data_IF_779211826275
#
_entry.id   IF_779211826275
#
_cell.length_a   1.000
_cell.length_b   1.000
_cell.length_c   1.000
_cell.angle_alpha   90.00
_cell.angle_beta   90.00
_cell.angle_gamma   90.00
#
_symmetry.space_group_name_H-M   'P 1'
#
loop_
_entity.id
_entity.type
_entity.pdbx_description
1 polymer ?
#
# COMPACT_ATOMS: atom_id res chain seq x y z
N UNK A 1 51.12 -20.32 -8.14
CA UNK A 1 50.26 -20.41 -7.11
C UNK A 1 48.86 -19.27 -7.73
N UNK A 2 47.81 -20.19 -8.16
CA UNK A 2 47.30 -19.42 -9.40
C UNK A 2 45.70 -19.15 -8.70
N UNK A 3 45.52 -17.54 -8.84
CA UNK A 3 44.14 -17.03 -8.25
C UNK A 3 43.01 -17.87 -8.80
N UNK A 4 41.92 -18.65 -8.51
CA UNK A 4 40.73 -19.20 -8.63
C UNK A 4 39.95 -17.74 -9.17
N UNK A 5 39.59 -17.68 -10.20
CA UNK A 5 38.55 -17.00 -11.18
C UNK A 5 37.12 -16.59 -10.36
N UNK A 6 36.95 -15.56 -10.67
CA UNK A 6 35.60 -14.96 -9.93
C UNK A 6 34.32 -15.55 -10.67
N UNK A 7 33.51 -16.21 -9.98
CA UNK A 7 31.95 -17.23 -9.98
C UNK A 7 31.42 -16.30 -11.37
N UNK A 8 31.31 -17.02 -12.74
CA UNK A 8 29.95 -16.66 -13.68
C UNK A 8 28.84 -17.07 -13.04
N UNK A 9 28.13 -16.32 -12.67
CA UNK A 9 26.62 -16.43 -12.25
C UNK A 9 26.15 -16.92 -13.60
N UNK A 10 25.80 -18.06 -14.47
CA UNK A 10 24.75 -18.46 -14.75
C UNK A 10 24.41 -17.27 -16.19
N UNK A 11 24.78 -17.40 -17.26
CA UNK A 11 24.20 -17.26 -18.77
C UNK A 11 23.82 -18.29 -19.03
N UNK A 12 23.26 -18.78 -19.05
CA UNK A 12 22.31 -20.17 -19.57
C UNK A 12 21.11 -20.47 -18.93
N UNK A 13 19.83 -20.04 -18.10
CA UNK A 13 18.28 -20.01 -17.82
C UNK A 13 17.74 -19.94 -19.42
N UNK A 14 17.47 -20.76 -19.92
CA UNK A 14 16.57 -21.26 -21.45
C UNK A 14 15.59 -21.32 -20.47
N UNK A 15 14.20 -19.62 -20.30
CA UNK A 15 13.09 -19.82 -20.51
C UNK A 15 13.17 -20.38 -21.62
N UNK A 16 12.39 -21.84 -21.63
CA UNK A 16 11.63 -22.30 -22.90
C UNK A 16 10.92 -21.22 -23.03
N UNK A 17 11.39 -20.46 -24.53
CA UNK A 17 10.53 -19.41 -25.38
C UNK A 17 8.99 -20.32 -25.88
N UNK A 18 7.83 -20.38 -24.87
CA UNK A 18 6.30 -20.70 -25.06
C UNK A 18 6.25 -19.80 -25.90
N UNK A 19 5.54 -20.65 -26.85
CA UNK A 19 4.71 -20.27 -28.00
C UNK A 19 3.98 -19.01 -27.74
N UNK A 20 3.83 -17.67 -28.19
CA UNK A 20 3.07 -16.76 -27.53
C UNK A 20 1.66 -17.02 -27.56
N UNK A 21 0.86 -16.53 -26.36
CA UNK A 21 -0.76 -16.69 -26.12
C UNK A 21 -1.36 -16.41 -27.89
N UNK A 22 -2.06 -17.66 -28.12
CA UNK A 22 -2.78 -16.92 -29.25
C UNK A 22 -3.58 -16.02 -29.52
N UNK A 23 -4.54 -15.47 -28.35
CA UNK A 23 -5.51 -14.42 -28.80
C UNK A 23 -4.25 -13.39 -28.46
N UNK A 24 -3.06 -13.21 -28.02
CA UNK A 24 -1.99 -11.81 -28.02
C UNK A 24 -1.98 -12.44 -29.56
N UNK A 25 -1.05 -13.27 -30.01
CA UNK A 25 -0.71 -13.47 -31.41
C UNK A 25 -1.89 -12.90 -32.24
N UNK A 26 -2.94 -13.38 -32.02
CA UNK A 26 -4.29 -12.80 -33.13
C UNK A 26 -4.37 -11.49 -33.27
N UNK A 27 -4.77 -10.87 -32.28
CA UNK A 27 -4.88 -9.39 -31.97
C UNK A 27 -3.51 -8.49 -32.23
N UNK A 28 -2.27 -8.99 -32.11
CA UNK A 28 -1.22 -8.57 -32.24
C UNK A 28 -0.84 -8.22 -34.30
N UNK A 29 -1.21 -9.42 -34.86
CA UNK A 29 -1.31 -9.52 -36.10
C UNK A 29 -2.21 -9.02 -37.03
N UNK A 30 -3.30 -8.82 -36.46
CA UNK A 30 -4.50 -8.07 -36.89
C UNK A 30 -4.15 -6.28 -36.40
N UNK A 31 -3.77 -5.77 -35.50
CA UNK A 31 -3.09 -4.37 -35.15
C UNK A 31 -2.37 -3.80 -36.34
N UNK A 32 -2.11 -2.61 -36.01
CA UNK A 32 -1.35 -1.76 -37.32
C UNK A 32 -0.80 -0.78 -36.40
N UNK A 33 0.37 0.01 -36.76
CA UNK A 33 1.13 1.06 -36.03
C UNK A 33 0.34 2.20 -36.13
N UNK A 34 0.03 2.76 -35.06
CA UNK A 34 -1.15 4.20 -34.92
C UNK A 34 -0.49 5.02 -36.31
N UNK A 35 0.77 5.07 -36.62
CA UNK A 35 1.20 5.80 -38.22
C UNK A 35 0.26 5.72 -39.27
N UNK A 36 0.27 4.13 -38.95
CA UNK A 36 -0.01 3.61 -40.68
C UNK A 36 -1.79 3.40 -41.09
N UNK A 37 -2.41 4.22 -39.96
CA UNK A 37 -3.92 3.99 -39.76
C UNK A 37 -4.61 5.16 -40.80
N UNK A 38 -5.57 4.94 -41.57
CA UNK A 38 -5.84 5.50 -42.57
C UNK A 38 -6.91 5.95 -42.89
N UNK A 39 -7.81 7.42 -43.20
CA UNK A 39 -9.05 7.51 -43.20
C UNK A 39 -9.63 7.57 -41.97
N UNK A 40 -11.26 7.25 -42.23
CA UNK A 40 -11.97 7.16 -41.07
C UNK A 40 -11.31 6.48 -39.68
N UNK A 41 -10.77 5.79 -40.20
CA UNK A 41 -9.92 5.10 -38.52
C UNK A 41 -8.96 5.84 -37.74
N UNK A 42 -8.37 7.06 -38.44
CA UNK A 42 -7.77 7.85 -37.70
C UNK A 42 -8.76 8.96 -37.11
N UNK A 43 -9.95 9.21 -37.46
CA UNK A 43 -10.36 9.93 -36.71
C UNK A 43 -10.99 9.38 -35.41
N UNK A 44 -11.33 7.80 -35.35
CA UNK A 44 -11.72 7.62 -34.25
C UNK A 44 -11.08 7.20 -33.53
N UNK A 45 -9.38 6.82 -34.12
CA UNK A 45 -8.08 6.28 -33.07
C UNK A 45 -7.77 8.02 -32.29
N UNK A 46 -8.38 8.93 -33.07
CA UNK A 46 -7.71 10.46 -32.51
C UNK A 46 -8.75 10.44 -31.37
N UNK A 47 -10.55 10.03 -31.73
CA UNK A 47 -11.40 10.13 -30.20
C UNK A 47 -10.97 9.72 -29.63
N UNK A 48 -10.13 8.61 -29.60
CA UNK A 48 -10.37 7.47 -28.73
C UNK A 48 -8.74 7.84 -27.72
N UNK A 49 -7.79 8.24 -28.13
CA UNK A 49 -6.57 9.17 -27.64
C UNK A 49 -6.70 10.69 -27.10
N UNK A 50 -8.12 11.34 -27.21
CA UNK A 50 -8.37 12.06 -26.37
C UNK A 50 -9.27 11.53 -24.88
N UNK A 51 -10.22 10.51 -25.71
CA UNK A 51 -10.61 10.35 -24.24
C UNK A 51 -9.59 9.66 -23.16
N UNK A 52 -8.52 9.10 -23.76
CA UNK A 52 -7.72 8.59 -22.75
C UNK A 52 -6.44 9.14 -22.33
N UNK A 53 -6.42 10.93 -23.06
CA UNK A 53 -5.58 12.17 -22.59
C UNK A 53 -4.36 11.67 -22.68
N UNK A 54 -3.91 11.23 -24.15
CA UNK A 54 -2.52 10.97 -24.68
C UNK A 54 -2.73 11.96 -26.17
N UNK A 55 -3.71 12.64 -25.92
CA UNK A 55 -4.04 13.18 -27.74
C UNK A 55 -2.55 14.29 -28.08
N UNK A 56 -1.85 14.41 -26.62
CA UNK A 56 -0.85 15.50 -26.51
C UNK A 56 0.60 14.59 -26.82
N UNK A 57 0.85 13.17 -27.00
CA UNK A 57 2.15 12.82 -26.68
C UNK A 57 1.90 12.32 -28.67
N UNK A 58 3.38 12.30 -28.87
CA UNK A 58 3.79 12.29 -30.50
C UNK A 58 3.51 10.90 -30.65
N UNK A 59 3.05 11.05 -32.23
CA UNK A 59 3.08 9.34 -33.16
C UNK A 59 4.55 9.03 -33.07
N UNK A 60 5.70 9.44 -33.05
CA UNK A 60 6.82 8.95 -32.65
C UNK A 60 6.96 8.37 -31.30
N UNK A 61 6.93 9.05 -30.22
CA UNK A 61 6.62 8.26 -28.98
C UNK A 61 5.59 6.96 -28.63
N UNK A 62 4.63 7.20 -29.33
CA UNK A 62 3.66 6.03 -29.35
C UNK A 62 4.32 4.29 -29.92
N UNK A 63 5.08 5.15 -31.43
CA UNK A 63 5.61 4.41 -32.13
C UNK A 63 6.94 3.87 -31.26
N UNK A 64 7.45 4.43 -30.67
CA UNK A 64 8.97 3.64 -29.80
C UNK A 64 9.02 2.55 -28.64
N UNK A 65 7.12 2.85 -27.96
CA UNK A 65 6.44 2.01 -27.17
C UNK A 65 6.10 0.85 -27.88
N UNK A 66 6.06 1.01 -28.96
CA UNK A 66 5.08 -0.22 -30.41
C UNK A 66 3.63 -0.09 -29.71
N UNK A 67 3.32 1.12 -29.35
CA UNK A 67 2.04 0.96 -29.33
C UNK A 67 1.18 0.79 -30.40
N UNK A 68 0.30 0.05 -30.67
CA UNK A 68 -0.24 -0.12 -31.87
C UNK A 68 -2.20 0.01 -31.86
N UNK A 69 -3.21 0.54 -32.85
CA UNK A 69 -4.42 0.72 -32.99
C UNK A 69 -4.19 -0.42 -33.78
N UNK A 70 -6.05 -1.09 -33.19
CA UNK A 70 -6.44 -2.52 -33.69
C UNK A 70 -8.22 -1.72 -33.76
N UNK A 71 -9.04 -2.11 -34.90
CA UNK A 71 -10.06 -2.11 -35.36
C UNK A 71 -11.12 -3.77 -34.95
N UNK A 72 -11.79 -3.70 -34.30
CA UNK A 72 -12.34 -4.88 -34.68
C UNK A 72 -13.68 -5.26 -35.76
N UNK A 73 -14.01 -6.04 -36.10
CA UNK A 73 -14.71 -6.82 -37.06
C UNK A 73 -16.63 -5.93 -36.71
N UNK A 74 -16.78 -4.80 -35.63
CA UNK A 74 -17.64 -4.14 -35.50
C UNK A 74 -16.88 -2.42 -35.55
N UNK A 75 -15.62 -2.10 -35.99
CA UNK A 75 -15.57 -0.68 -36.32
C UNK A 75 -15.03 -0.05 -35.27
N UNK A 76 -14.98 -0.97 -33.89
CA UNK A 76 -14.70 -0.24 -32.83
C UNK A 76 -12.65 -0.03 -32.74
N UNK A 77 -12.75 1.02 -32.55
CA UNK A 77 -11.18 1.48 -32.16
C UNK A 77 -10.57 1.18 -30.75
N UNK A 78 -9.89 0.25 -30.72
CA UNK A 78 -9.01 -0.19 -29.55
C UNK A 78 -7.41 0.56 -29.79
N UNK A 79 -6.54 0.93 -28.40
CA UNK A 79 -5.23 1.08 -28.48
C UNK A 79 -5.05 -0.32 -27.50
N UNK A 80 -3.66 -0.60 -28.36
CA UNK A 80 -3.11 -1.66 -27.45
C UNK A 80 -1.62 -1.41 -26.82
N UNK A 81 -1.40 -1.72 -25.50
CA UNK A 81 -0.17 -1.56 -25.12
C UNK A 81 0.56 -2.97 -25.10
N UNK A 82 1.80 -3.18 -25.49
CA UNK A 82 2.81 -4.81 -25.39
C UNK A 82 3.42 -4.59 -24.49
N UNK A 83 3.40 -5.73 -23.88
CA UNK A 83 4.41 -5.95 -22.35
C UNK A 83 5.42 -6.91 -23.01
N UNK A 84 6.80 -6.95 -22.48
CA UNK A 84 8.21 -7.43 -22.50
C UNK A 84 8.83 -8.06 -21.58
N UNK A 85 9.20 -9.07 -21.99
CA UNK A 85 10.26 -9.57 -20.85
C UNK A 85 12.00 -8.96 -20.92
N UNK A 86 12.64 -8.00 -21.46
CA UNK A 86 13.41 -7.52 -21.87
C UNK A 86 13.23 -7.01 -23.43
N UNK A 87 14.95 -6.60 -23.47
CA UNK A 87 15.26 -5.85 -25.01
C UNK A 87 14.46 -6.68 -26.08
N UNK A 88 14.03 -6.00 -27.03
CA UNK A 88 12.98 -6.65 -27.93
C UNK A 88 13.11 -5.71 -29.33
N UNK A 89 13.08 -6.05 -30.07
CA UNK A 89 12.77 -5.50 -31.99
C UNK A 89 11.53 -5.62 -31.85
N UNK A 90 10.88 -4.53 -32.54
CA UNK A 90 8.97 -4.08 -32.21
C UNK A 90 8.31 -4.93 -33.06
N UNK A 91 9.09 -6.18 -34.12
CA UNK A 91 8.59 -7.17 -34.65
C UNK A 91 8.35 -8.33 -33.67
N UNK A 92 9.41 -7.81 -32.76
CA UNK A 92 8.75 -9.29 -31.61
C UNK A 92 7.39 -9.56 -31.30
N UNK A 93 6.52 -10.62 -31.12
CA UNK A 93 4.96 -10.78 -30.27
C UNK A 93 5.27 -10.27 -28.99
N UNK A 94 4.65 -9.21 -28.14
CA UNK A 94 4.52 -9.00 -26.84
C UNK A 94 4.13 -10.25 -26.13
N UNK A 95 4.68 -10.55 -24.84
CA UNK A 95 4.36 -11.97 -24.33
C UNK A 95 2.68 -11.17 -23.22
N UNK A 96 3.00 -10.21 -22.89
CA UNK A 96 1.57 -9.54 -22.47
C UNK A 96 0.94 -8.49 -23.37
N UNK A 97 -0.21 -8.16 -23.33
CA UNK A 97 -0.69 -7.05 -23.72
C UNK A 97 -1.90 -6.29 -23.13
N UNK A 98 -2.26 -5.28 -23.16
CA UNK A 98 -3.38 -4.55 -22.74
C UNK A 98 -4.16 -4.15 -24.08
N UNK A 99 -5.10 -4.10 -23.76
CA UNK A 99 -6.34 -3.70 -24.65
C UNK A 99 -7.01 -2.74 -24.36
N UNK A 100 -7.32 -1.10 -24.46
CA UNK A 100 -8.49 -0.60 -24.40
C UNK A 100 -9.27 -0.09 -25.67
N UNK A 101 -10.39 -0.93 -25.37
CA UNK A 101 -11.25 -0.38 -26.45
C UNK A 101 -12.58 0.19 -25.98
N UNK A 102 -13.10 1.01 -27.61
CA UNK A 102 -13.99 2.00 -27.17
C UNK A 102 -15.28 1.05 -27.61
N UNK A 103 -16.44 0.96 -26.47
CA UNK A 103 -17.59 0.49 -26.61
C UNK A 103 -18.43 2.04 -26.65
N UNK A 104 -19.49 2.21 -27.45
CA UNK A 104 -19.89 3.28 -27.18
C UNK A 104 -19.39 4.60 -26.60
N UNK A 105 -19.95 5.06 -25.48
CA UNK A 105 -18.79 6.00 -24.73
C UNK A 105 -18.80 5.36 -23.44
N UNK A 106 -18.01 4.63 -23.59
CA UNK A 106 -17.25 3.42 -22.23
C UNK A 106 -16.03 3.25 -23.07
N UNK A 107 -14.98 2.99 -21.92
CA UNK A 107 -13.83 2.32 -22.13
C UNK A 107 -14.04 1.09 -21.78
N UNK A 108 -13.61 -0.21 -21.90
CA UNK A 108 -13.56 -1.79 -21.91
C UNK A 108 -11.49 -1.84 -21.77
N UNK A 109 -11.19 -1.99 -20.99
CA UNK A 109 -9.89 -2.74 -20.17
C UNK A 109 -9.39 -4.24 -20.26
N UNK A 110 -8.82 -4.70 -21.16
CA UNK A 110 -8.68 -6.27 -20.85
C UNK A 110 -7.08 -6.49 -20.72
N UNK A 111 -6.83 -7.54 -20.10
CA UNK A 111 -5.27 -7.58 -19.82
C UNK A 111 -5.17 -9.20 -20.18
N UNK A 112 -3.70 -9.24 -20.96
CA UNK A 112 -3.59 -10.49 -21.79
C UNK A 112 -2.59 -10.86 -21.74
N UNK A 113 -1.67 -12.08 -21.18
CA UNK A 113 -2.91 -13.42 -20.90
C UNK A 113 -3.97 -13.12 -20.04
N UNK A 114 -4.74 -13.85 -20.07
CA UNK A 114 -5.99 -13.79 -19.33
C UNK A 114 -5.74 -14.84 -18.10
N UNK A 115 -6.03 -14.12 -16.82
CA UNK A 115 -6.27 -15.03 -15.62
C UNK A 115 -6.40 -16.53 -15.52
N UNK A 116 -5.52 -17.46 -15.93
CA UNK A 116 -5.93 -18.50 -15.71
C UNK A 116 -6.49 -19.53 -14.35
N UNK A 117 -7.65 -19.65 -13.86
CA UNK A 117 -8.05 -19.90 -12.60
C UNK A 117 -7.01 -21.39 -12.10
N UNK A 118 -6.74 -22.08 -13.00
CA UNK A 118 -6.05 -23.51 -12.88
C UNK A 118 -4.75 -23.37 -12.07
N UNK A 119 -3.84 -21.70 -12.45
CA UNK A 119 -2.74 -21.63 -12.12
C UNK A 119 -2.89 -20.31 -10.44
N UNK A 120 -2.41 -21.52 -9.36
CA UNK A 120 -2.09 -20.84 -8.40
C UNK A 120 -1.14 -19.53 -8.67
N UNK A 121 -0.39 -19.14 -9.54
CA UNK A 121 0.12 -18.52 -9.43
C UNK A 121 0.11 -17.21 -10.41
N UNK A 122 -0.23 -16.20 -10.76
CA UNK A 122 -0.50 -15.83 -12.65
C UNK A 122 1.13 -15.58 -13.18
N UNK A 123 1.15 -15.61 -14.18
CA UNK A 123 2.89 -15.98 -14.79
C UNK A 123 3.35 -14.36 -15.12
N UNK A 124 4.38 -14.18 -15.26
CA UNK A 124 4.90 -12.96 -15.60
C UNK A 124 4.99 -12.45 -16.83
N UNK A 125 3.66 -11.19 -16.94
CA UNK A 125 3.28 -11.29 -18.33
C UNK A 125 3.95 -9.59 -19.00
N UNK A 126 5.24 -9.67 -18.51
CA UNK A 126 6.42 -8.68 -19.11
C UNK A 126 5.47 -7.44 -18.40
N UNK A 127 6.91 -6.14 -19.33
CA UNK A 127 6.69 -4.76 -18.47
C UNK A 127 5.98 -4.22 -19.46
N UNK A 128 5.89 -2.87 -19.72
CA UNK A 128 5.45 -2.08 -20.67
C UNK A 128 6.95 -0.86 -20.93
N UNK A 129 7.24 -0.78 -21.90
CA UNK A 129 8.59 0.06 -22.31
C UNK A 129 9.84 -0.85 -21.91
N UNK A 130 9.84 -2.18 -21.73
CA UNK A 130 10.92 -2.55 -21.26
C UNK A 130 11.83 -3.53 -22.21
N UNK A 131 10.63 -3.58 -23.62
CA UNK A 131 11.83 -3.49 -24.94
C UNK A 131 12.56 -2.57 -25.12
N UNK A 132 12.75 -1.31 -24.83
CA UNK A 132 13.31 -0.32 -25.28
C UNK A 132 14.57 -0.29 -24.51
N UNK A 133 15.14 -1.05 -23.41
CA UNK A 133 16.32 -0.79 -22.64
C UNK A 133 17.07 -1.36 -23.77
N UNK A 134 18.73 -0.43 -23.30
CA UNK A 134 19.63 -0.52 -23.56
C UNK A 134 21.02 -1.60 -23.01
N UNK A 135 21.92 -1.65 -22.87
CA UNK A 135 23.07 -1.92 -22.15
C UNK A 135 23.91 -0.34 -21.35
N UNK A 136 23.67 0.79 -21.75
CA UNK A 136 23.65 1.63 -21.09
C UNK A 136 22.88 2.45 -20.29
N UNK A 137 21.92 1.85 -19.90
CA UNK A 137 20.54 2.17 -19.35
C UNK A 137 20.80 1.91 -17.89
N UNK A 138 21.30 2.79 -17.04
CA UNK A 138 21.18 2.45 -15.43
C UNK A 138 20.01 3.15 -14.89
N UNK A 139 19.47 4.00 -15.48
CA UNK A 139 17.92 4.47 -14.56
C UNK A 139 16.76 4.52 -15.41
N UNK A 140 15.88 4.10 -14.16
CA UNK A 140 14.26 3.88 -15.19
C UNK A 140 13.46 4.34 -14.32
N UNK A 141 12.44 5.05 -14.71
CA UNK A 141 11.09 5.53 -14.09
C UNK A 141 10.01 4.70 -14.32
N UNK A 142 9.44 4.11 -12.93
CA UNK A 142 7.96 3.52 -12.69
C UNK A 142 7.03 4.22 -12.80
N UNK A 143 6.10 3.72 -13.21
CA UNK A 143 4.92 4.79 -13.36
C UNK A 143 3.92 3.59 -13.28
N UNK A 144 2.51 3.90 -12.57
CA UNK A 144 1.49 2.95 -12.63
C UNK A 144 0.58 2.73 -13.48
N UNK A 145 0.53 3.59 -14.86
CA UNK A 145 0.10 2.86 -16.01
C UNK A 145 1.02 3.82 -17.38
N UNK A 146 0.80 3.34 -18.24
CA UNK A 146 1.33 3.36 -19.48
C UNK A 146 1.46 4.71 -20.14
N UNK A 147 -0.05 5.05 -19.51
CA UNK A 147 0.10 7.13 -20.37
C UNK A 147 1.58 7.80 -19.19
N UNK A 148 0.95 7.67 -18.15
CA UNK A 148 2.22 8.01 -17.42
C UNK A 148 3.71 7.85 -18.15
N UNK A 149 4.13 7.28 -18.51
CA UNK A 149 5.09 6.08 -18.59
C UNK A 149 5.52 7.05 -20.34
N UNK A 150 4.56 6.92 -21.25
CA UNK A 150 4.41 7.44 -22.68
C UNK A 150 4.82 9.39 -22.15
N UNK A 151 4.18 9.89 -20.91
CA UNK A 151 4.60 11.13 -21.27
C UNK A 151 5.70 11.66 -20.19
N UNK A 152 6.41 10.87 -19.51
CA UNK A 152 7.62 10.82 -19.01
C UNK A 152 8.92 10.65 -20.24
N UNK A 153 8.30 9.69 -20.90
CA UNK A 153 9.00 9.81 -22.16
C UNK A 153 9.54 10.83 -23.37
N UNK A 154 8.03 11.11 -23.36
CA UNK A 154 8.00 12.36 -24.10
C UNK A 154 8.25 13.74 -23.57
N UNK A 155 8.18 13.99 -22.60
CA UNK A 155 8.95 15.35 -21.65
C UNK A 155 10.07 15.24 -21.89
N UNK A 156 11.36 14.01 -21.56
CA UNK A 156 12.61 13.93 -21.00
C UNK A 156 12.87 13.94 -22.78
N UNK A 157 12.73 13.83 -23.42
CA UNK A 157 13.33 13.16 -24.94
C UNK A 157 14.31 12.37 -24.66
N UNK A 158 13.26 11.10 -24.47
CA UNK A 158 13.67 9.80 -24.11
C UNK A 158 14.24 8.97 -23.23
N UNK A 159 13.86 9.74 -21.70
CA UNK A 159 14.18 8.66 -20.46
C UNK A 159 13.45 7.74 -20.30
N UNK A 160 14.31 6.09 -20.18
CA UNK A 160 13.47 5.05 -20.03
C UNK A 160 12.34 5.14 -18.88
N UNK A 161 11.44 4.59 -19.50
CA UNK A 161 10.19 5.15 -18.51
C UNK A 161 9.12 3.39 -18.52
N UNK A 162 8.97 2.60 -17.46
CA UNK A 162 7.97 1.66 -17.63
C UNK A 162 6.75 2.10 -16.16
N UNK A 163 5.67 0.98 -16.67
CA UNK A 163 4.62 0.97 -16.69
C UNK A 163 4.44 -0.05 -15.79
N UNK A 164 3.87 -0.66 -14.60
CA UNK A 164 3.45 -1.92 -14.12
C UNK A 164 2.21 -2.46 -14.65
N UNK A 165 2.25 -4.10 -14.36
CA UNK A 165 1.19 -4.50 -14.94
C UNK A 165 -0.27 -4.14 -14.09
N UNK A 166 0.24 -4.42 -12.84
CA UNK A 166 -0.75 -4.54 -11.68
C UNK A 166 -1.38 -3.04 -10.52
N UNK A 167 -0.64 -1.95 -11.56
CA UNK A 167 -0.51 -0.68 -11.39
C UNK A 167 -0.02 -0.17 -10.19
N UNK A 168 -0.46 -0.14 -8.86
CA UNK A 168 0.23 0.12 -7.85
C UNK A 168 0.62 -0.65 -6.71
N UNK A 169 -0.08 -2.19 -6.85
CA UNK A 169 0.10 -3.08 -6.62
C UNK A 169 1.47 -3.64 -6.52
N UNK A 170 2.11 -4.64 -5.24
CA UNK A 170 3.64 -5.23 -5.40
C UNK A 170 3.44 -6.41 -6.02
N UNK A 171 4.00 -6.32 -7.10
CA UNK A 171 3.89 -7.65 -8.36
C UNK A 171 5.86 -8.43 -7.86
N UNK A 172 5.54 -9.07 -6.81
CA UNK A 172 7.08 -9.60 -6.74
C UNK A 172 8.20 -10.60 -8.14
N UNK A 173 7.22 -10.67 -9.56
CA UNK A 173 7.75 -11.22 -10.23
C UNK A 173 8.43 -9.97 -11.05
N UNK A 174 8.63 -9.20 -10.82
CA UNK A 174 9.04 -7.88 -11.43
C UNK A 174 10.18 -7.69 -10.89
N UNK A 175 10.41 -8.14 -9.89
CA UNK A 175 11.61 -7.61 -8.99
C UNK A 175 13.07 -8.05 -9.86
N UNK A 176 13.54 -9.08 -10.20
CA UNK A 176 14.63 -9.54 -11.16
C UNK A 176 14.97 -8.62 -12.16
N UNK A 177 13.56 -8.26 -12.93
CA UNK A 177 13.93 -7.49 -14.08
C UNK A 177 14.23 -5.75 -13.80
N UNK A 178 13.94 -5.62 -12.25
CA UNK A 178 14.71 -4.38 -12.15
C UNK A 178 15.91 -3.92 -11.17
N UNK A 179 16.39 -5.57 -10.86
CA UNK A 179 17.63 -5.43 -10.27
C UNK A 179 19.11 -4.66 -10.96
N UNK A 180 19.12 -4.82 -12.07
CA UNK A 180 20.14 -3.96 -13.19
C UNK A 180 20.04 -2.59 -12.95
N UNK A 181 18.73 -1.84 -12.69
CA UNK A 181 19.36 -0.61 -12.57
C UNK A 181 19.44 0.70 -11.20
N UNK A 182 20.78 1.16 -11.48
CA UNK A 182 20.98 1.89 -10.32
C UNK A 182 20.31 3.12 -9.83
N UNK A 183 19.70 3.24 -10.35
CA UNK A 183 18.68 4.75 -10.15
C UNK A 183 17.04 4.16 -10.66
N UNK A 184 16.13 4.09 -9.58
CA UNK A 184 14.72 3.99 -9.79
C UNK A 184 13.96 4.91 -9.45
N UNK A 185 13.54 5.70 -10.05
CA UNK A 185 12.71 6.66 -9.92
C UNK A 185 10.72 6.71 -10.23
N UNK A 186 10.06 6.52 -8.99
CA UNK A 186 9.38 6.09 -8.26
C UNK A 186 8.27 7.35 -8.15
N UNK A 187 7.34 7.51 -9.76
CA UNK A 187 6.18 8.58 -10.14
C UNK A 187 5.06 7.75 -9.78
N UNK A 188 4.42 7.92 -8.61
CA UNK A 188 2.80 7.38 -8.57
C UNK A 188 2.27 8.67 -8.55
N UNK A 189 0.61 8.54 -8.89
CA UNK A 189 -0.51 8.76 -8.12
C UNK A 189 0.04 9.83 -6.59
N UNK A 190 -0.55 10.31 -6.65
CA UNK A 190 -0.46 10.76 -4.86
C UNK A 190 -1.17 10.21 -3.87
N UNK A 191 -2.49 9.43 -4.53
CA UNK A 191 -3.01 8.89 -3.61
C UNK A 191 -3.07 7.23 -3.52
N UNK A 192 -1.93 7.08 -4.29
CA UNK A 192 -0.74 5.54 -4.09
C UNK A 192 0.87 5.97 -3.62
N UNK A 193 1.12 7.00 -3.20
CA UNK A 193 2.31 7.23 -2.35
C UNK A 193 3.18 6.62 -1.26
N UNK A 194 1.90 5.42 -0.56
CA UNK A 194 2.34 4.48 -0.16
C UNK A 194 2.69 3.40 -0.64
N UNK A 195 2.24 2.75 -1.48
CA UNK A 195 2.51 2.20 -2.30
C UNK A 195 4.00 2.18 -2.95
N UNK A 196 4.17 3.32 -3.65
CA UNK A 196 5.43 4.19 -4.10
C UNK A 196 6.67 3.91 -3.34
N UNK A 197 6.14 3.53 -1.70
CA UNK A 197 7.50 3.57 -0.62
C UNK A 197 7.13 2.28 -0.36
N UNK A 198 6.29 1.42 -0.50
CA UNK A 198 6.31 0.11 -0.25
C UNK A 198 7.35 -0.71 -1.43
N UNK A 199 7.22 -0.04 -2.38
CA UNK A 199 7.73 -0.67 -3.75
C UNK A 199 9.31 -0.20 -3.89
N UNK A 200 9.94 0.97 -3.57
CA UNK A 200 10.85 1.24 -2.87
C UNK A 200 11.38 0.37 -2.28
N UNK A 201 11.08 0.39 -0.99
CA UNK A 201 11.49 -0.03 0.05
C UNK A 201 11.69 -1.82 -0.58
N UNK A 202 11.13 -2.76 -0.97
CA UNK A 202 11.17 -3.91 -1.63
C UNK A 202 12.34 -3.85 -3.26
N UNK A 203 12.80 -2.43 -3.55
CA UNK A 203 13.52 -2.62 -4.90
C UNK A 203 14.86 -2.00 -4.25
N UNK A 204 15.46 -2.16 -2.64
CA UNK A 204 16.28 -1.61 -1.89
C UNK A 204 16.12 0.19 -2.05
N UNK A 205 15.70 0.33 -1.09
CA UNK A 205 15.39 2.01 -0.95
C UNK A 205 16.61 2.74 -1.19
N UNK A 206 17.83 1.87 -0.79
CA UNK A 206 18.81 3.59 -1.04
C UNK A 206 19.17 3.90 -2.19
N UNK A 207 18.43 3.11 -3.73
CA UNK A 207 18.45 3.02 -5.01
C UNK A 207 17.16 3.82 -5.81
N UNK A 208 16.35 3.93 -4.66
CA UNK A 208 14.85 4.20 -5.40
C UNK A 208 14.75 6.10 -4.77
N UNK A 209 13.95 6.76 -6.06
CA UNK A 209 13.67 8.21 -5.63
C UNK A 209 12.03 8.10 -5.54
N UNK A 210 12.02 8.62 -4.76
CA UNK A 210 10.58 9.14 -4.50
C UNK A 210 9.70 10.35 -4.91
N UNK A 211 9.00 10.31 -5.86
CA UNK A 211 8.08 11.27 -6.37
C UNK A 211 7.09 12.06 -5.69
N UNK A 212 6.87 13.06 -5.04
CA UNK A 212 5.63 13.54 -4.47
C UNK A 212 4.44 14.64 -5.15
N UNK A 213 5.29 14.26 -6.63
CA UNK A 213 4.51 16.14 -7.07
C UNK A 213 2.73 15.31 -7.15
N UNK A 214 1.88 16.33 -7.19
CA UNK A 214 0.32 15.96 -6.70
C UNK A 214 -0.01 15.65 -8.53
N UNK A 215 0.31 16.29 -9.37
CA UNK A 215 -0.07 16.84 -11.30
C UNK A 215 1.02 15.32 -11.53
N UNK A 216 0.30 14.67 -12.19
CA UNK A 216 0.73 12.99 -12.83
C UNK A 216 1.61 13.58 -14.04
N UNK A 217 2.58 12.52 -14.34
CA UNK A 217 3.22 13.18 -15.59
C UNK A 217 2.27 13.57 -17.49
N UNK A 218 1.26 12.59 -17.25
CA UNK A 218 0.69 12.89 -18.60
C UNK A 218 -0.09 13.97 -18.31
N UNK A 219 -1.25 14.46 -16.97
CA UNK A 219 -1.49 15.76 -17.01
C UNK A 219 -0.64 17.15 -16.88
N UNK A 220 0.88 16.73 -16.90
CA UNK A 220 1.96 18.28 -17.14
C UNK A 220 1.86 18.21 -18.31
N UNK A 221 1.92 17.15 -19.39
CA UNK A 221 2.12 16.66 -20.39
C UNK A 221 0.82 17.50 -21.52
N UNK A 222 0.18 17.13 -20.95
CA UNK A 222 -1.48 17.41 -21.70
C UNK A 222 -1.56 18.94 -20.97
N UNK A 223 -0.89 19.48 -20.02
CA UNK A 223 -0.76 20.63 -19.49
C UNK A 223 0.02 21.74 -20.61
N UNK A 224 0.87 21.26 -21.02
CA UNK A 224 2.37 21.67 -22.00
C UNK A 224 3.39 21.95 -21.48
N UNK A 225 3.27 21.54 -20.04
CA UNK A 225 4.24 21.45 -18.85
C UNK A 225 5.66 20.75 -18.95
N UNK A 226 5.84 20.24 -19.86
CA UNK A 226 6.96 19.53 -20.37
C UNK A 226 8.23 19.34 -19.18
N UNK A 227 9.21 20.95 -19.66
CA UNK A 227 9.88 21.44 -18.82
C UNK A 227 9.67 20.72 -17.07
N UNK A 228 8.74 21.10 -16.45
CA UNK A 228 8.37 20.69 -15.09
C UNK A 228 9.08 19.00 -15.06
N UNK A 229 8.27 18.24 -16.03
CA UNK A 229 8.47 16.92 -15.62
C UNK A 229 10.13 16.78 -15.53
N UNK A 230 10.64 17.06 -16.27
CA UNK A 230 12.43 17.24 -16.24
C UNK A 230 12.69 17.72 -15.37
N UNK A 231 12.46 19.13 -14.60
CA UNK A 231 12.49 19.32 -13.50
C UNK A 231 12.12 18.60 -12.06
N UNK A 232 11.52 17.79 -12.07
CA UNK A 232 10.63 17.47 -11.23
C UNK A 232 11.82 15.82 -11.08
N UNK A 233 11.99 15.54 -12.02
CA UNK A 233 13.03 14.13 -11.90
C UNK A 233 14.14 14.40 -11.69
N UNK A 234 14.54 15.49 -11.97
CA UNK A 234 16.25 16.11 -11.86
C UNK A 234 16.44 16.56 -10.04
N UNK A 235 15.21 17.56 -9.79
CA UNK A 235 15.24 18.46 -8.74
C UNK A 235 14.36 17.66 -7.88
N UNK A 236 13.29 17.24 -7.74
CA UNK A 236 12.45 17.11 -6.79
C UNK A 236 12.33 15.96 -6.16
N UNK A 237 13.16 14.84 -7.03
CA UNK A 237 13.10 13.31 -6.58
C UNK A 237 13.97 13.04 -5.35
N UNK A 238 12.98 12.89 -4.30
CA UNK A 238 13.29 12.73 -3.11
C UNK A 238 13.97 11.13 -3.12
N UNK A 239 15.48 10.81 -2.59
CA UNK A 239 16.21 9.56 -2.17
C UNK A 239 15.30 8.71 -0.93
N UNK A 240 14.53 7.94 -0.79
CA UNK A 240 14.05 6.89 -0.46
C UNK A 240 15.08 6.29 1.06
N UNK A 241 14.76 6.33 2.07
CA UNK A 241 15.51 6.16 3.20
C UNK A 241 15.47 4.44 3.05
N UNK A 242 16.12 3.96 4.34
CA UNK A 242 15.93 2.69 4.58
C UNK A 242 15.01 2.70 5.96
N UNK A 243 14.18 1.59 5.65
CA UNK A 243 12.94 1.90 6.54
C UNK A 243 12.90 1.86 7.87
N UNK A 244 12.04 2.60 8.43
CA UNK A 244 12.36 2.91 9.57
C UNK A 244 13.00 3.83 10.39
N UNK A 245 13.63 4.59 9.45
CA UNK A 245 14.41 5.75 9.70
C UNK A 245 13.87 7.00 9.64
N UNK A 246 13.52 7.87 10.17
CA UNK A 246 13.08 8.92 9.82
C UNK A 246 14.35 10.33 10.37
N UNK A 247 13.62 11.16 9.67
CA UNK A 247 14.50 12.66 9.63
C UNK A 247 13.83 13.54 10.42
N UNK A 248 14.73 14.17 11.43
CA UNK A 248 13.87 15.24 12.09
C UNK A 248 12.96 15.80 11.23
N UNK A 249 13.35 16.50 10.23
CA UNK A 249 11.97 17.45 9.47
C UNK A 249 11.02 16.49 8.79
N UNK A 250 11.10 15.05 8.61
CA UNK A 250 9.67 14.26 8.29
C UNK A 250 8.78 14.08 10.43
N UNK A 251 9.50 14.15 11.55
CA UNK A 251 8.68 14.09 12.49
C UNK A 251 8.70 15.55 12.94
N UNK A 252 8.88 16.93 12.29
CA UNK A 252 8.82 18.08 12.87
C UNK A 252 7.37 18.27 13.40
N UNK A 253 6.78 18.42 12.56
CA UNK A 253 4.72 18.45 12.76
C UNK A 253 4.55 17.30 13.70
N UNK A 254 4.72 16.46 13.81
CA UNK A 254 4.15 15.41 14.51
C UNK A 254 4.82 15.43 16.02
N UNK A 255 5.90 15.87 16.50
CA UNK A 255 6.84 16.49 17.40
C UNK A 255 6.29 17.86 17.74
N UNK A 256 5.93 18.92 17.19
CA UNK A 256 5.30 20.04 17.53
C UNK A 256 3.75 19.70 18.00
N UNK A 257 2.94 18.81 17.30
CA UNK A 257 1.73 18.59 17.95
C UNK A 257 1.70 18.17 18.70
N UNK A 258 3.12 16.98 19.11
CA UNK A 258 2.98 16.49 20.96
C UNK A 258 3.56 17.00 21.63
N UNK A 259 4.24 18.60 21.40
CA UNK A 259 4.89 19.62 22.08
C UNK A 259 3.48 20.38 22.35
N UNK A 260 2.97 21.09 21.85
CA UNK A 260 1.91 21.67 22.29
C UNK A 260 0.47 21.29 23.07
N UNK A 261 0.60 19.76 22.52
CA UNK A 261 -0.91 19.19 23.27
C UNK A 261 -0.08 18.18 24.31
N UNK A 262 0.77 18.63 24.89
CA UNK A 262 2.11 17.78 25.69
C UNK A 262 1.28 17.83 27.28
N UNK A 263 0.86 18.98 27.84
CA UNK A 263 0.07 19.27 29.35
C UNK A 263 -0.97 17.57 29.31
N UNK A 264 -1.45 17.65 28.13
CA UNK A 264 -2.89 16.53 27.86
C UNK A 264 -2.73 15.51 27.76
N UNK A 265 -1.26 14.97 27.25
CA UNK A 265 -0.74 13.92 26.95
C UNK A 265 -0.24 13.35 28.25
N UNK A 266 0.88 14.43 29.19
CA UNK A 266 1.55 14.14 30.51
C UNK A 266 0.34 14.11 31.79
N UNK A 267 -0.58 14.02 31.21
CA UNK A 267 -1.92 13.44 32.57
C UNK A 267 -1.85 12.25 31.60
N UNK A 268 -2.62 10.94 31.75
CA UNK A 268 -3.29 9.76 31.13
C UNK A 268 -5.24 10.33 31.47
N UNK A 269 -5.24 9.58 30.13
CA UNK A 269 -6.34 9.85 30.05
C UNK A 269 -7.90 9.88 30.68
N UNK A 270 -7.28 8.63 31.59
CA UNK A 270 -8.07 8.43 32.98
C UNK A 270 -7.62 8.68 34.51
N UNK A 271 -7.47 9.39 35.32
CA UNK A 271 -7.30 9.22 36.44
C UNK A 271 -8.09 8.39 37.51
N UNK A 272 -7.09 7.91 38.47
CA UNK A 272 -7.78 6.93 39.15
C UNK A 272 -8.87 7.88 40.31
N UNK A 273 -9.70 7.43 40.34
CA UNK A 273 -10.92 7.76 41.75
C UNK A 273 -10.44 7.40 42.68
N UNK A 274 -11.16 5.87 42.87
CA UNK A 274 -10.75 4.67 44.03
C UNK A 274 -9.50 4.93 45.03
N UNK A 275 -8.35 5.31 43.82
CA UNK A 275 -6.83 5.32 44.16
C UNK A 275 -6.39 6.88 43.80
N UNK A 276 -6.94 7.83 44.53
CA UNK A 276 -6.54 9.21 44.32
C UNK A 276 -5.06 9.23 44.43
N UNK A 277 -4.35 8.83 45.06
CA UNK A 277 -2.70 8.97 45.67
C UNK A 277 -2.02 8.76 44.62
N UNK A 278 -2.50 7.30 43.74
CA UNK A 278 -1.60 7.01 42.43
C UNK A 278 -1.79 8.07 41.70
N UNK A 279 -2.44 8.77 41.25
CA UNK A 279 -2.43 10.21 39.78
C UNK A 279 -1.24 11.10 40.67
N UNK A 280 -0.53 10.89 41.88
CA UNK A 280 0.77 12.23 42.30
C UNK A 280 2.05 11.09 41.35
N UNK A 281 1.69 10.18 41.63
CA UNK A 281 3.51 9.28 41.04
C UNK A 281 3.21 8.67 39.50
N UNK A 282 1.79 7.89 39.06
CA UNK A 282 1.78 7.56 37.79
C UNK A 282 1.27 9.02 36.95
N UNK A 283 0.39 9.83 37.37
CA UNK A 283 -0.28 10.45 36.57
C UNK A 283 -1.24 10.29 35.77
N UNK A 284 -1.77 9.11 35.64
CA UNK A 284 -3.42 8.55 35.39
C UNK A 284 -2.56 7.17 34.08
N UNK A 285 -3.50 6.49 33.59
CA UNK A 285 -3.68 6.04 32.55
C UNK A 285 -3.52 6.63 31.16
N UNK A 286 -1.92 6.39 30.74
CA UNK A 286 -1.74 6.72 28.95
C UNK A 286 -1.91 5.70 28.18
N UNK A 287 -2.17 6.33 27.06
CA UNK A 287 -2.48 5.40 25.93
C UNK A 287 -0.83 4.71 25.46
N UNK A 288 -0.89 3.44 25.18
CA UNK A 288 1.30 2.78 24.16
C UNK A 288 1.56 2.30 25.69
N UNK A 289 1.15 2.77 26.96
CA UNK A 289 1.88 1.91 28.24
C UNK A 289 1.53 0.47 28.65
N UNK A 290 2.51 0.52 29.29
CA UNK A 290 1.93 -1.11 30.02
C UNK A 290 2.56 -0.85 31.48
N UNK A 291 1.77 -1.15 31.85
CA UNK A 291 1.75 -1.07 34.05
C UNK A 291 1.77 -2.60 34.42
N UNK A 292 2.46 -2.95 35.53
CA UNK A 292 3.13 -4.26 36.08
C UNK A 292 2.83 -4.27 37.42
N UNK A 293 1.83 -5.04 37.14
CA UNK A 293 1.54 -5.26 39.20
C UNK A 293 2.49 -6.68 39.13
N UNK A 294 3.45 -6.67 40.47
CA UNK A 294 3.36 -7.91 41.17
C UNK A 294 3.81 -8.17 42.31
N UNK A 295 4.17 -8.84 43.15
CA UNK A 295 4.06 -9.28 44.62
C UNK A 295 3.68 -10.56 44.91
N UNK A 296 3.69 -11.30 46.29
CA UNK A 296 3.68 -12.81 46.42
C UNK A 296 2.29 -13.04 46.37
N UNK A 297 2.41 -14.69 46.26
CA UNK A 297 0.70 -14.99 46.25
C UNK A 297 0.19 -14.57 47.82
N UNK A 298 -0.91 -14.43 47.20
CA UNK A 298 -2.00 -13.86 48.64
C UNK A 298 -1.86 -12.57 48.95
N UNK A 299 -1.36 -11.44 48.21
CA UNK A 299 -1.00 -10.12 48.74
C UNK A 299 -2.14 -9.20 47.93
N UNK A 300 -3.05 -9.74 47.31
CA UNK A 300 -4.14 -9.06 47.34
C UNK A 300 -3.90 -8.14 45.62
N UNK A 301 -3.25 -9.08 44.58
CA UNK A 301 -2.74 -8.58 43.39
C UNK A 301 -4.77 -8.44 42.25
N UNK A 302 -4.96 -9.74 42.74
CA UNK A 302 -6.57 -9.82 41.79
C UNK A 302 -7.36 -8.98 42.51
N UNK A 303 -7.15 -9.04 43.40
CA UNK A 303 -7.97 -7.80 44.42
C UNK A 303 -7.81 -6.51 43.67
N UNK A 304 -6.77 -5.98 44.01
CA UNK A 304 -6.45 -4.64 43.53
C UNK A 304 -7.06 -4.54 42.03
N UNK A 305 -6.17 -5.28 41.00
CA UNK A 305 -6.92 -4.97 39.51
C UNK A 305 -8.05 -4.85 39.02
N UNK A 306 -8.91 -6.09 40.11
CA UNK A 306 -10.25 -5.96 39.91
C UNK A 306 -10.63 -4.60 40.53
N UNK A 307 -10.44 -3.76 41.60
CA UNK A 307 -10.84 -2.64 41.65
C UNK A 307 -10.12 -1.53 41.14
N UNK A 308 -9.03 -1.68 40.35
CA UNK A 308 -8.91 -0.83 39.31
C UNK A 308 -9.58 -1.06 37.92
N UNK A 309 -9.44 -2.10 37.69
CA UNK A 309 -10.71 -1.75 36.42
C UNK A 309 -12.23 -1.49 36.84
N UNK A 310 -12.87 -1.60 37.58
CA UNK A 310 -13.98 -1.04 38.30
C UNK A 310 -13.71 0.27 37.93
N UNK A 311 -13.13 1.23 38.78
CA UNK A 311 -12.32 2.24 38.59
C UNK A 311 -12.26 3.18 37.38
N UNK A 312 -11.89 2.05 36.16
CA UNK A 312 -11.81 2.99 34.93
C UNK A 312 -12.96 2.25 34.64
N UNK A 313 -13.91 1.52 34.18
CA UNK A 313 -15.35 0.79 33.64
C UNK A 313 -15.98 2.45 34.23
N UNK A 314 -16.23 2.46 35.95
CA UNK A 314 -17.27 3.47 35.97
C UNK A 314 -16.97 5.06 35.86
N UNK A 315 -15.71 5.24 34.96
CA UNK A 315 -15.47 6.50 34.57
C UNK A 315 -15.88 6.58 33.36
N UNK A 316 -16.53 5.77 32.36
CA UNK A 316 -16.98 5.06 30.99
C UNK A 316 -15.48 4.81 30.02
N UNK A 317 -14.30 4.35 31.07
CA UNK A 317 -13.55 3.82 30.26
C UNK A 317 -13.94 2.20 29.25
N UNK A 318 -13.70 2.05 28.49
CA UNK A 318 -13.61 0.54 27.74
C UNK A 318 -12.73 -0.36 28.44
N UNK A 319 -13.50 -0.71 29.10
CA UNK A 319 -12.00 -2.09 29.77
C UNK A 319 -12.50 -2.99 29.59
N UNK A 320 -11.26 -4.12 29.00
CA UNK A 320 -11.54 -5.50 29.21
C UNK A 320 -11.00 -6.27 30.31
N UNK A 321 -11.00 -6.71 31.07
CA UNK A 321 -10.75 -8.27 31.55
C UNK A 321 -10.60 -9.18 31.35
N UNK A 322 -9.48 -9.52 31.65
CA UNK A 322 -8.55 -10.96 31.16
C UNK A 322 -8.15 -11.85 32.44
N UNK A 323 -8.74 -13.23 32.91
CA UNK A 323 -7.96 -13.55 33.77
C UNK A 323 -7.33 -15.14 33.47
N UNK A 324 -6.63 -15.88 33.73
CA UNK A 324 -5.77 -17.14 33.13
C UNK A 324 -6.11 -17.49 34.51
N UNK A 325 -6.26 -17.31 35.92
CA UNK A 325 -6.08 -18.23 36.82
C UNK A 325 -7.57 -18.30 38.13
N UNK A 326 -8.29 -17.28 37.68
CA UNK A 326 -9.29 -17.38 38.17
C UNK A 326 -10.65 -17.03 37.23
N UNK A 327 -11.84 -18.24 36.79
CA UNK A 327 -13.14 -17.96 35.94
C UNK A 327 -13.56 -16.58 35.88
N UNK A 328 -14.27 -16.41 35.31
CA UNK A 328 -15.16 -15.57 34.85
C UNK A 328 -16.07 -15.13 35.97
N UNK A 329 -17.17 -15.84 36.50
CA UNK A 329 -18.01 -15.62 37.44
C UNK A 329 -17.54 -15.60 38.75
N UNK A 330 -16.58 -16.21 39.15
CA UNK A 330 -15.65 -15.87 40.33
C UNK A 330 -15.05 -14.55 40.11
N UNK A 331 -14.63 -14.46 39.06
CA UNK A 331 -13.89 -12.19 39.27
C UNK A 331 -15.34 -11.27 38.96
N UNK A 332 -16.26 -11.75 38.69
CA UNK A 332 -17.67 -11.10 38.41
C UNK A 332 -18.41 -10.77 39.85
N UNK A 333 -18.58 -12.08 40.15
CA UNK A 333 -18.65 -11.95 42.10
C UNK A 333 -17.62 -10.61 42.93
N UNK A 334 -16.59 -11.61 42.52
CA UNK A 334 -15.80 -10.17 43.40
C UNK A 334 -15.60 -8.72 42.95
N UNK A 335 -15.69 -8.47 41.43
CA UNK A 335 -16.17 -7.23 41.43
C UNK A 335 -17.50 -6.54 41.97
N UNK A 336 -18.73 -7.41 41.90
CA UNK A 336 -19.67 -6.91 42.28
C UNK A 336 -19.90 -6.78 43.83
N UNK A 337 -19.32 -7.62 44.69
CA UNK A 337 -18.98 -7.18 46.50
C UNK A 337 -17.97 -5.83 46.31
N UNK A 338 -16.90 -5.79 45.38
CA UNK A 338 -15.84 -4.52 45.27
C UNK A 338 -16.81 -3.21 45.22
N UNK A 339 -17.59 -3.30 44.37
CA UNK A 339 -18.64 -2.51 43.93
C UNK A 339 -20.00 -2.12 44.82
N UNK A 340 -20.62 -2.90 45.17
CA UNK A 340 -20.84 -2.52 46.73
C UNK A 340 -20.70 -2.40 48.40
N UNK A 341 -19.26 -2.17 48.24
CA UNK A 341 -18.71 -2.02 49.66
C UNK A 341 -18.84 -2.31 50.53
N UNK A 342 -19.64 -3.48 50.84
CA UNK A 342 -19.92 -4.30 51.68
C UNK A 342 -20.45 -5.80 51.24
N UNK A 343 -19.48 -7.04 52.23
CA UNK A 343 -20.04 -8.07 51.30
C UNK A 343 -21.73 -8.66 52.20
N UNK A 344 -22.09 -7.87 52.81
CA UNK A 344 -23.32 -8.46 53.69
C UNK A 344 -24.00 -7.78 52.27
N UNK A 345 -24.15 -7.01 52.12
CA UNK A 345 -25.54 -6.43 50.56
C UNK A 345 -25.99 -7.42 49.66
N UNK A 346 -24.98 -8.53 49.39
CA UNK A 346 -25.68 -9.22 48.35
C UNK A 346 -27.05 -10.06 48.70
N UNK A 347 -27.93 -9.72 49.13
CA UNK A 347 -29.21 -10.27 49.46
C UNK A 347 -30.00 -8.96 49.41
N UNK A 348 -29.64 -7.93 49.06
CA UNK A 348 -30.81 -6.72 48.65
C UNK A 348 -30.71 -6.21 47.68
N UNK A 349 -29.46 -6.34 46.83
CA UNK A 349 -29.55 -6.12 45.29
C UNK A 349 -30.08 -6.89 44.24
N UNK A 350 -30.48 -8.21 44.57
CA UNK A 350 -31.14 -8.89 43.53
C UNK A 350 -32.68 -8.74 43.96
N UNK A 351 -33.13 -8.11 44.40
CA UNK A 351 -34.20 -7.50 44.54
C UNK A 351 -34.87 -6.62 44.15
N UNK A 352 -33.82 -5.66 43.42
CA UNK A 352 -33.89 -4.40 43.10
C UNK A 352 -33.95 -4.20 41.48
N UNK A 353 -36.04 -4.42 41.45
CA UNK A 353 -36.20 -4.62 39.77
C UNK A 353 -35.71 -3.27 38.84
N UNK A 354 -34.99 -3.19 37.93
CA UNK A 354 -34.92 -2.60 36.82
C UNK A 354 -35.42 -0.92 37.65
N UNK A 355 -33.90 -0.36 38.66
CA UNK A 355 -34.18 1.19 38.31
C UNK A 355 -32.95 1.34 37.38
N UNK A 356 -33.47 2.40 36.73
CA UNK A 356 -32.33 3.05 35.78
C UNK A 356 -31.27 4.13 36.26
N UNK A 357 -30.26 3.69 36.63
CA UNK A 357 -29.03 4.60 37.09
C UNK A 357 -28.91 6.09 35.83
N UNK A 358 -28.71 6.80 36.09
CA UNK A 358 -28.74 8.19 35.27
C UNK A 358 -28.02 7.65 34.31
N UNK A 359 -28.94 8.31 32.79
CA UNK A 359 -28.06 9.26 31.70
C UNK A 359 -27.36 8.91 30.77
N UNK A 360 -26.19 8.31 30.87
CA UNK A 360 -25.07 8.18 30.03
C UNK A 360 -25.23 5.98 30.04
N UNK A 361 -25.34 6.02 28.64
CA UNK A 361 -25.02 4.71 28.26
C UNK A 361 -23.54 4.47 28.37
N UNK A 362 -22.96 3.55 29.12
CA UNK A 362 -22.23 2.94 29.38
C UNK A 362 -21.97 1.84 28.73
N UNK A 363 -20.62 1.24 27.58
CA UNK A 363 -20.68 0.04 26.81
C UNK A 363 -20.24 -0.81 27.79
N UNK A 364 -20.60 -2.16 28.62
CA UNK A 364 -20.74 -3.61 29.09
C UNK A 364 -19.12 -3.70 29.43
N UNK A 365 -18.68 -3.74 30.19
CA UNK A 365 -17.70 -4.38 30.57
C UNK A 365 -17.26 -5.70 30.19
N UNK A 366 -15.95 -5.83 29.13
CA UNK A 366 -15.90 -7.32 28.36
C UNK A 366 -15.10 -8.39 29.45
N UNK A 367 -15.72 -9.60 29.85
CA UNK A 367 -14.89 -10.50 30.53
C UNK A 367 -14.62 -11.63 29.84
N UNK A 368 -12.81 -12.01 29.40
CA UNK A 368 -12.58 -12.83 27.97
C UNK A 368 -12.58 -14.43 28.61
N UNK A 369 -13.09 -15.03 28.55
CA UNK A 369 -13.01 -16.92 28.89
C UNK A 369 -11.39 -17.13 28.82
N UNK A 370 -11.02 -18.54 29.39
CA UNK A 370 -9.91 -19.27 28.97
C UNK A 370 -9.26 -19.55 27.80
N UNK A 371 -10.50 -19.71 26.37
CA UNK A 371 -10.61 -20.36 25.82
C UNK A 371 -10.18 -19.28 24.59
N UNK A 372 -8.53 -19.24 24.22
CA UNK A 372 -8.24 -18.73 22.71
C UNK A 372 -7.88 -17.36 22.60
N UNK A 373 -6.51 -17.62 23.74
CA UNK A 373 -5.24 -16.43 23.00
C UNK A 373 -3.87 -16.87 24.07
N UNK A 374 -3.05 -18.00 23.63
CA UNK A 374 -2.01 -18.45 24.14
C UNK A 374 -0.95 -17.07 23.54
N UNK A 375 -0.01 -16.56 24.53
CA UNK A 375 1.12 -16.00 24.55
C UNK A 375 0.94 -14.46 24.68
N UNK A 376 2.22 -14.05 25.29
CA UNK A 376 2.65 -12.60 25.83
C UNK A 376 1.33 -11.57 26.12
N UNK A 377 1.72 -11.41 27.93
CA UNK A 377 0.69 -10.14 28.89
C UNK A 377 1.24 -8.93 28.09
N UNK A 378 0.27 -7.88 27.59
CA UNK A 378 -0.02 -6.76 27.95
C UNK A 378 -1.42 -6.05 27.30
N UNK A 379 -2.01 -5.10 28.85
CA UNK A 379 -3.05 -4.57 29.00
C UNK A 379 -2.66 -3.54 27.44
N UNK A 380 -3.12 -3.80 26.24
CA UNK A 380 -2.97 -3.18 25.09
C UNK A 380 -3.91 -2.38 24.96
N UNK A 381 -4.51 -1.01 25.48
CA UNK A 381 -4.74 -0.01 25.04
C UNK A 381 -5.52 0.35 23.51
N UNK A 382 -6.10 -0.31 22.76
CA UNK A 382 -6.32 0.11 21.47
C UNK A 382 -6.77 1.21 21.02
N UNK A 383 -6.01 1.75 20.38
CA UNK A 383 -6.14 2.90 18.95
C UNK A 383 -6.03 2.16 17.79
#
# INVERSE_FOLDING_TARGET
LDASSPCILDQGGLMTQQPPDPHIKFLWNESVDINEMAGIEQSDMLRLRIMLGIERISMESLARYNVRGHMDGYDQPAIMYPRYRGPASRIRIPVGLKVIRKIGDRMEKENYPLPDEALSKPRFSGIFGYHMTTASDRAVVLTTNERDALAVYEATDGALAFSLTHGERIDPTVFPYLEEFEQIFLWFPSRHLEYAKEWGYALNGSRCYLIRNIERPIELVRNGKHKEVKLILSREAVRLREKGFRSMTDIREEVKADLINSSTRQLGFAQWKRFSPLNKYLLGLRPGELTVITGGTGFGKTTFLCEYALDLFTQGVRTLFCSFEMPEEKILKWMLVQYAGDPGFFLSVFNIKNERCGGHKVDPMLICPKSNLFEEYAIKTSY
#
